data_IF_780904020687
#
_entry.id   IF_780904020687
#
_cell.length_a   1.000
_cell.length_b   1.000
_cell.length_c   1.000
_cell.angle_alpha   90.00
_cell.angle_beta   90.00
_cell.angle_gamma   90.00
#
_symmetry.space_group_name_H-M   'P 1'
#
loop_
_entity.id
_entity.type
_entity.pdbx_description
1 polymer ?
#
# COMPACT_ATOMS: atom_id res chain seq x y z
N UNK A 1 -12.72 -0.74 -4.36
CA UNK A 1 -10.79 -1.06 -5.01
C UNK A 1 -10.42 -0.33 -4.04
N UNK A 2 -9.01 -0.60 -3.76
CA UNK A 2 -8.17 0.61 -3.16
C UNK A 2 -6.87 0.49 -4.76
N UNK A 3 -6.96 1.61 -5.46
CA UNK A 3 -5.56 1.38 -6.38
C UNK A 3 -4.25 2.34 -5.66
N UNK A 4 -3.27 1.79 -6.51
CA UNK A 4 -1.65 1.86 -6.05
C UNK A 4 -1.09 2.99 -6.70
N UNK A 5 -0.27 4.16 -6.25
CA UNK A 5 0.21 5.32 -7.03
C UNK A 5 1.89 5.37 -6.26
N UNK A 6 2.84 5.40 -7.16
CA UNK A 6 3.99 6.46 -6.26
C UNK A 6 3.60 7.86 -6.82
N UNK A 7 3.28 8.97 -5.47
CA UNK A 7 3.93 10.78 -5.92
C UNK A 7 4.50 11.04 -6.00
N UNK A 8 4.81 11.84 -6.72
CA UNK A 8 5.75 13.37 -5.63
C UNK A 8 4.81 14.39 -4.93
N UNK A 9 5.92 15.14 -4.46
CA UNK A 9 5.32 16.41 -4.39
C UNK A 9 4.38 17.01 -4.52
N UNK A 10 4.58 17.43 -6.40
CA UNK A 10 3.30 18.04 -7.04
C UNK A 10 2.37 17.09 -7.13
N UNK A 11 1.84 15.70 -6.61
CA UNK A 11 1.24 14.94 -6.85
C UNK A 11 1.01 13.90 -8.22
N UNK A 12 2.22 14.84 -8.71
CA UNK A 12 2.58 13.53 -10.45
C UNK A 12 2.35 12.38 -10.21
N UNK A 13 1.49 11.53 -10.57
CA UNK A 13 2.46 9.98 -10.14
C UNK A 13 3.25 9.87 -10.89
N UNK A 14 3.92 8.81 -10.75
CA UNK A 14 5.95 8.39 -11.18
C UNK A 14 5.52 7.08 -11.63
N UNK A 15 5.14 6.08 -10.66
CA UNK A 15 4.73 4.88 -11.05
C UNK A 15 3.00 4.63 -10.46
N UNK A 16 2.78 3.35 -11.24
CA UNK A 16 1.15 2.83 -10.75
C UNK A 16 1.23 1.52 -10.65
N UNK A 17 0.32 0.58 -9.83
CA UNK A 17 -0.12 -0.89 -10.32
C UNK A 17 -1.12 -0.72 -11.39
N UNK A 18 -0.51 -1.98 -11.73
CA UNK A 18 -1.60 -2.44 -13.15
C UNK A 18 -2.77 -3.37 -12.06
N UNK A 19 -2.90 -3.23 -11.16
CA UNK A 19 -3.23 -4.56 -10.17
C UNK A 19 -3.90 -3.47 -8.80
N UNK A 20 -5.18 -3.28 -8.39
CA UNK A 20 -5.72 -2.65 -6.98
C UNK A 20 -5.75 -3.72 -6.49
N UNK A 21 -5.84 -3.33 -4.69
CA UNK A 21 -6.28 -4.17 -3.62
C UNK A 21 -7.66 -4.03 -3.93
N UNK A 22 -8.47 -5.56 -3.65
CA UNK A 22 -9.65 -5.97 -3.76
C UNK A 22 -9.92 -5.66 -1.77
N UNK A 23 -10.27 -4.52 -1.59
CA UNK A 23 -10.86 -4.44 0.00
C UNK A 23 -11.71 -5.69 0.36
N UNK A 24 -11.72 -6.74 1.31
CA UNK A 24 -12.84 -7.12 1.50
C UNK A 24 -12.86 -7.54 3.11
N UNK A 25 -13.73 -7.89 3.75
CA UNK A 25 -13.41 -8.04 5.31
C UNK A 25 -12.94 -8.63 6.31
N UNK A 26 -12.22 -9.74 5.19
CA UNK A 26 -10.67 -9.99 5.93
C UNK A 26 -9.84 -8.82 6.28
N UNK A 27 -9.83 -7.69 5.85
CA UNK A 27 -8.74 -6.69 5.75
C UNK A 27 -9.39 -6.23 7.15
N UNK A 28 -10.87 -6.13 7.54
CA UNK A 28 -11.06 -5.53 8.86
C UNK A 28 -10.83 -5.97 10.20
N UNK A 29 -10.55 -7.87 9.73
CA UNK A 29 -10.35 -8.80 10.42
C UNK A 29 -9.01 -9.07 10.96
N UNK A 30 -8.03 -8.00 10.26
CA UNK A 30 -6.83 -7.78 10.58
C UNK A 30 -6.19 -7.47 12.24
N UNK A 31 -5.54 -7.90 13.23
CA UNK A 31 -5.47 -7.47 14.35
C UNK A 31 -4.56 -6.26 14.20
N UNK A 32 -4.83 -5.31 14.54
CA UNK A 32 -4.42 -3.55 14.25
C UNK A 32 -3.06 -3.76 15.17
N UNK A 33 -2.82 -4.95 15.88
CA UNK A 33 -1.34 -5.12 16.59
C UNK A 33 -0.23 -5.16 15.99
N UNK A 34 -0.39 -6.25 15.16
CA UNK A 34 0.15 -6.40 14.06
C UNK A 34 0.37 -6.49 12.66
N UNK A 35 -0.43 -5.18 12.17
CA UNK A 35 -0.77 -4.97 11.15
C UNK A 35 -1.16 -3.43 10.96
N UNK A 36 -0.68 -2.51 11.67
CA UNK A 36 -1.34 -1.43 11.93
C UNK A 36 -1.56 -0.37 10.64
N UNK A 37 -0.41 -0.78 10.02
CA UNK A 37 -0.98 -0.03 8.38
C UNK A 37 -1.99 -0.92 7.48
N UNK A 38 -1.58 -2.06 7.13
CA UNK A 38 -3.06 -2.80 6.24
C UNK A 38 -4.39 -3.04 6.48
N UNK A 39 -4.67 -2.73 8.08
CA UNK A 39 -5.47 -2.96 8.86
C UNK A 39 -6.17 -1.77 8.49
N UNK A 40 -5.99 -0.17 8.81
CA UNK A 40 -5.89 0.88 7.96
C UNK A 40 -6.90 1.33 7.18
N UNK A 41 -7.08 0.34 5.97
CA UNK A 41 -6.87 0.53 4.40
C UNK A 41 -8.12 0.56 4.47
N UNK A 42 -8.63 1.78 3.68
CA UNK A 42 -9.95 1.65 3.56
C UNK A 42 -10.44 2.05 1.99
N UNK A 43 -11.46 1.51 1.83
CA UNK A 43 -11.79 1.91 0.17
C UNK A 43 -12.24 3.07 -0.45
N UNK A 44 -12.58 3.83 0.68
CA UNK A 44 -13.17 5.14 0.77
C UNK A 44 -12.55 6.26 1.01
N UNK A 45 -10.97 6.27 1.04
CA UNK A 45 -9.82 6.91 2.04
C UNK A 45 -8.78 6.72 1.61
N UNK A 46 -7.85 7.99 1.12
CA UNK A 46 -6.62 7.40 0.44
C UNK A 46 -5.28 7.14 1.81
N UNK A 47 -4.47 6.31 1.49
CA UNK A 47 -3.34 6.14 2.82
C UNK A 47 -2.03 6.39 2.11
N UNK A 48 -1.32 7.19 2.96
CA UNK A 48 -0.23 7.59 2.43
C UNK A 48 1.19 6.98 3.02
N UNK A 49 1.96 6.43 2.84
CA UNK A 49 3.10 6.16 3.20
C UNK A 49 4.09 6.35 2.93
N UNK A 50 5.51 7.21 3.56
CA UNK A 50 6.49 7.59 2.85
C UNK A 50 7.95 6.80 3.54
N UNK A 51 8.75 7.30 3.08
CA UNK A 51 9.80 6.22 3.11
C UNK A 51 10.11 5.65 4.07
N UNK A 52 9.84 6.19 5.66
CA UNK A 52 9.74 5.87 6.90
C UNK A 52 9.02 4.63 7.20
N UNK A 53 7.88 4.43 6.26
CA UNK A 53 6.83 3.76 6.91
C UNK A 53 6.61 2.58 5.91
N UNK A 54 7.36 2.79 5.02
CA UNK A 54 7.81 1.45 3.63
C UNK A 54 8.43 0.03 4.32
N UNK A 55 9.59 0.71 5.06
CA UNK A 55 9.55 -0.56 5.72
C UNK A 55 8.97 -1.54 6.57
N UNK A 56 8.01 -1.28 7.33
CA UNK A 56 6.65 -1.68 8.45
C UNK A 56 5.62 -1.82 7.37
N UNK A 57 5.56 -1.06 6.44
CA UNK A 57 4.63 -1.57 5.39
C UNK A 57 5.00 -3.21 4.64
N UNK A 58 6.16 -3.24 4.38
CA UNK A 58 6.80 -4.43 3.51
C UNK A 58 6.76 -5.36 4.35
N UNK A 59 6.97 -5.39 5.91
CA UNK A 59 7.04 -6.51 6.96
C UNK A 59 5.76 -6.77 7.08
N UNK A 60 4.79 -6.08 7.29
CA UNK A 60 3.66 -6.86 7.03
C UNK A 60 2.74 -7.29 6.19
N UNK A 61 3.32 -6.77 4.63
CA UNK A 61 3.18 -7.62 3.54
C UNK A 61 3.86 -8.89 3.71
N UNK A 62 4.88 -9.04 4.29
CA UNK A 62 5.49 -10.70 4.34
C UNK A 62 4.40 -11.18 5.16
N UNK A 63 4.11 -10.90 6.37
CA UNK A 63 2.81 -11.97 7.30
C UNK A 63 1.57 -11.67 6.79
N UNK A 64 1.00 -10.70 5.43
CA UNK A 64 -0.40 -11.14 4.84
C UNK A 64 -0.70 -12.63 4.50
N UNK A 65 -2.01 -12.70 5.40
CA UNK A 65 -2.81 -13.87 4.75
C UNK A 65 -2.95 -14.17 3.27
N UNK A 66 -2.46 -15.30 3.10
CA UNK A 66 -2.09 -15.39 1.41
C UNK A 66 -3.96 -15.65 0.62
N UNK A 67 -4.98 -15.26 1.67
CA UNK A 67 -5.99 -15.12 1.29
C UNK A 67 -6.73 -13.62 0.52
N UNK A 68 -5.70 -12.65 1.78
CA UNK A 68 -5.55 -11.30 1.27
C UNK A 68 -4.59 -10.83 0.34
N UNK A 69 -3.73 -11.63 -0.01
CA UNK A 69 -2.82 -11.49 -1.08
C UNK A 69 -3.40 -11.41 -2.73
N UNK A 70 -2.03 -11.62 -3.47
CA UNK A 70 -2.59 -12.01 -4.38
C UNK A 70 -1.18 -10.55 -5.12
N UNK A 71 -1.67 -10.55 -6.84
CA UNK A 71 -0.92 -9.84 -7.50
C UNK A 71 -0.56 -8.71 -7.16
N UNK A 72 -1.23 -8.31 -6.48
CA UNK A 72 -0.94 -6.46 -5.68
C UNK A 72 -0.08 -6.51 -5.16
N UNK A 73 0.49 -7.41 -4.09
CA UNK A 73 1.39 -7.46 -3.39
C UNK A 73 2.49 -7.41 -3.93
N UNK A 74 2.87 -8.14 -4.99
CA UNK A 74 3.79 -7.90 -5.93
C UNK A 74 4.26 -7.17 -6.01
N UNK A 75 3.18 -6.31 -6.96
CA UNK A 75 3.06 -4.88 -7.43
C UNK A 75 3.41 -3.66 -6.17
N UNK A 76 2.41 -3.69 -5.34
CA UNK A 76 3.20 -2.80 -4.06
C UNK A 76 4.97 -2.96 -3.52
N UNK A 77 5.33 -3.68 -3.54
CA UNK A 77 6.68 -4.06 -3.16
C UNK A 77 7.53 -3.27 -4.64
N UNK A 78 6.97 -3.64 -5.76
CA UNK A 78 7.65 -3.09 -6.61
C UNK A 78 7.35 -1.09 -6.35
N UNK A 79 6.35 -0.59 -6.30
CA UNK A 79 6.15 0.73 -6.06
C UNK A 79 6.60 1.21 -4.73
N UNK A 80 6.76 0.47 -3.32
CA UNK A 80 7.92 0.43 -2.34
C UNK A 80 9.49 1.11 -2.40
N UNK A 81 9.95 -0.12 -3.68
CA UNK A 81 11.52 0.13 -3.91
C UNK A 81 11.70 1.27 -4.74
N UNK A 82 10.56 1.92 -5.48
CA UNK A 82 10.37 3.15 -6.33
C UNK A 82 10.74 4.43 -5.01
N UNK A 83 9.91 4.03 -3.97
CA UNK A 83 9.56 5.25 -2.68
C UNK A 83 11.30 5.36 -2.31
N UNK A 84 11.66 4.55 -2.11
CA UNK A 84 13.31 4.50 -1.58
C UNK A 84 13.96 4.61 -2.08
N UNK A 85 14.28 4.60 -2.89
CA UNK A 85 15.39 5.28 -4.35
C UNK A 85 14.84 6.64 -4.73
N UNK A 86 13.58 7.12 -4.62
CA UNK A 86 13.95 9.12 -4.72
C UNK A 86 13.52 9.41 -3.97
N UNK A 87 13.85 10.37 -3.63
CA UNK A 87 13.24 12.00 -3.24
C UNK A 87 12.06 12.36 -3.26
N UNK A 88 11.34 12.52 -1.45
CA UNK A 88 10.06 13.28 -1.70
C UNK A 88 9.01 12.47 -2.81
N UNK A 89 8.99 11.09 -2.45
CA UNK A 89 7.86 9.95 -2.91
C UNK A 89 7.55 9.57 -2.06
N UNK A 90 5.87 9.14 -2.48
CA UNK A 90 5.09 8.64 -1.18
C UNK A 90 4.39 7.49 -1.45
N UNK A 91 3.97 6.37 -1.31
CA UNK A 91 3.23 5.56 -1.83
C UNK A 91 1.99 5.98 -1.14
N UNK A 92 0.92 6.09 -2.46
CA UNK A 92 -0.38 6.16 -1.87
C UNK A 92 -1.40 5.02 -2.55
N UNK A 93 -2.17 4.46 -1.38
CA UNK A 93 -2.98 3.68 -1.63
C UNK A 93 -4.74 4.68 -1.66
N UNK A 94 -5.07 4.34 -2.85
CA UNK A 94 -6.48 5.41 -3.19
C UNK A 94 -7.84 4.81 -3.35
N UNK A 95 -8.35 5.01 -2.63
CA UNK A 95 -9.63 4.41 -2.48
C UNK A 95 -10.85 5.39 -3.68
N UNK A 96 -11.97 4.91 -3.94
CA UNK A 96 -12.77 5.57 -5.12
C UNK A 96 -13.01 6.58 -3.64
#
# INVERSE_FOLDING_TARGET
MINMAVRGDSRKVVARAEAGVEWTAGFADLDPAQFPMLWALTPYGDAVFNQRQVPLLLAELDRLPADLGGEWVGQARDLCRVVERGTHLYLWFIGD
#
